data_IF_491950425586
#
_entry.id   IF_491950425586
#
_cell.length_a   1.000
_cell.length_b   1.000
_cell.length_c   1.000
_cell.angle_alpha   90.00
_cell.angle_beta   90.00
_cell.angle_gamma   90.00
#
_symmetry.space_group_name_H-M   'P 1'
#
loop_
_entity.id
_entity.type
_entity.pdbx_description
1 polymer ?
#
# COMPACT_ATOMS: atom_id res chain seq x y z
N UNK A 1 -2.66 38.47 11.93
CA UNK A 1 -1.81 37.51 12.52
C UNK A 1 -2.02 36.02 12.80
N UNK A 2 -1.94 35.58 11.77
CA UNK A 2 -1.95 34.06 11.66
C UNK A 2 -0.57 33.55 12.63
N UNK A 3 -0.62 32.48 13.46
CA UNK A 3 0.72 31.81 13.80
C UNK A 3 0.14 30.37 14.75
N UNK A 4 0.12 29.34 13.70
CA UNK A 4 0.58 27.81 14.37
C UNK A 4 -0.14 27.14 15.57
N UNK A 5 -1.39 26.31 14.38
CA UNK A 5 -2.04 25.43 15.04
C UNK A 5 -0.47 24.51 14.48
N UNK A 6 0.11 23.46 15.93
CA UNK A 6 0.59 22.41 15.20
C UNK A 6 -0.06 21.84 14.61
N UNK A 7 0.72 21.04 13.36
CA UNK A 7 0.16 20.11 12.54
C UNK A 7 -0.18 18.59 12.96
N UNK A 8 -1.28 17.94 13.33
CA UNK A 8 -0.94 16.55 14.19
C UNK A 8 0.04 15.70 13.23
N UNK A 9 0.76 14.48 14.04
CA UNK A 9 1.56 13.77 13.69
C UNK A 9 1.01 12.58 12.52
N UNK A 10 -0.12 12.93 12.29
CA UNK A 10 -0.95 11.83 11.05
C UNK A 10 -0.88 12.84 9.34
N UNK A 11 -0.31 13.85 9.33
CA UNK A 11 -0.16 14.48 8.05
C UNK A 11 0.55 14.03 7.72
N UNK A 12 1.29 13.03 8.00
CA UNK A 12 3.05 12.61 7.11
C UNK A 12 2.49 11.76 6.00
N UNK A 13 1.43 11.56 5.18
CA UNK A 13 1.10 11.23 3.46
C UNK A 13 0.63 12.42 3.12
N UNK A 14 1.70 12.67 2.34
CA UNK A 14 0.85 13.68 1.31
C UNK A 14 0.17 12.29 0.70
N UNK A 15 -1.17 13.05 -0.10
CA UNK A 15 -1.72 12.16 -0.77
C UNK A 15 -1.55 11.45 -1.95
N UNK A 16 -0.70 12.11 -2.33
CA UNK A 16 0.64 11.95 -3.55
C UNK A 16 1.53 10.80 -3.48
N UNK A 17 1.97 10.81 -2.59
CA UNK A 17 2.71 9.58 -1.90
C UNK A 17 2.22 8.78 -0.92
N UNK A 18 1.05 8.19 -1.17
CA UNK A 18 0.14 7.40 -0.10
C UNK A 18 0.97 6.18 -0.87
N UNK A 19 1.12 4.98 0.13
CA UNK A 19 1.18 3.48 -0.40
C UNK A 19 0.03 3.11 -1.17
N UNK A 20 -1.26 3.80 -0.78
CA UNK A 20 -2.70 3.85 -1.36
C UNK A 20 -2.35 3.78 -3.08
N UNK A 21 -2.06 5.12 -3.32
CA UNK A 21 -1.48 5.69 -4.72
C UNK A 21 -0.26 4.83 -5.35
N UNK A 22 0.82 4.51 -4.58
CA UNK A 22 1.26 3.68 -5.42
C UNK A 22 1.26 2.11 -5.79
N UNK A 23 0.24 1.61 -5.28
CA UNK A 23 -0.10 0.36 -5.40
C UNK A 23 -1.39 0.81 -6.37
N UNK A 24 -1.92 1.61 -6.44
CA UNK A 24 -3.23 1.79 -7.84
C UNK A 24 -2.03 1.66 -8.92
N UNK A 25 -1.31 2.72 -9.03
CA UNK A 25 -0.35 2.98 -9.91
C UNK A 25 0.58 2.04 -10.59
N UNK A 26 0.93 1.11 -9.87
CA UNK A 26 1.48 -0.27 -10.49
C UNK A 26 0.78 -1.24 -10.92
N UNK A 27 -0.77 -1.54 -10.13
CA UNK A 27 -2.20 -2.01 -10.95
C UNK A 27 -2.40 -1.27 -12.00
N UNK A 28 -2.47 -0.13 -12.56
CA UNK A 28 -2.78 0.39 -13.69
C UNK A 28 -2.97 0.08 -14.65
N UNK A 29 -1.40 -0.25 -15.27
CA UNK A 29 -1.94 -0.82 -16.39
C UNK A 29 -2.37 -2.21 -16.86
N UNK A 30 -2.12 -3.24 -15.83
CA UNK A 30 -3.14 -4.35 -15.76
C UNK A 30 -4.35 -4.62 -15.87
N UNK A 31 -5.41 -3.07 -15.23
CA UNK A 31 -6.52 -2.47 -15.38
C UNK A 31 -7.28 -2.09 -16.95
N UNK A 32 -6.40 -1.23 -17.14
CA UNK A 32 -6.24 -0.84 -18.25
C UNK A 32 -6.48 -2.10 -19.78
N UNK A 33 -5.30 -2.93 -19.63
CA UNK A 33 -5.49 -4.27 -20.22
C UNK A 33 -6.62 -4.82 -20.38
N UNK A 34 -7.60 -4.34 -19.41
CA UNK A 34 -8.60 -5.52 -19.30
C UNK A 34 -9.81 -4.29 -20.05
N UNK A 35 -9.68 -3.07 -20.08
CA UNK A 35 -10.64 -2.35 -21.11
C UNK A 35 -10.13 -2.60 -22.54
N UNK A 36 -11.33 -2.51 -23.37
CA UNK A 36 -11.55 -2.42 -24.37
C UNK A 36 -11.21 -1.44 -25.00
N UNK A 37 -10.62 -1.50 -26.74
CA UNK A 37 -9.72 -0.34 -27.41
C UNK A 37 -10.93 0.68 -27.08
N UNK A 38 -11.95 0.65 -27.56
CA UNK A 38 -12.98 1.27 -27.50
C UNK A 38 -13.33 2.21 -25.87
N UNK A 39 -13.36 1.33 -24.43
CA UNK A 39 -13.23 1.42 -22.93
C UNK A 39 -11.97 2.69 -23.13
N UNK A 40 -10.78 2.38 -23.96
CA UNK A 40 -10.03 2.92 -23.44
C UNK A 40 -10.24 4.84 -24.23
N UNK A 41 -10.73 4.37 -25.07
CA UNK A 41 -11.14 5.99 -25.52
C UNK A 41 -12.24 6.46 -24.91
N UNK A 42 -13.46 6.07 -24.66
CA UNK A 42 -14.34 6.96 -23.90
C UNK A 42 -13.63 7.22 -22.26
N UNK A 43 -12.76 6.46 -22.00
CA UNK A 43 -11.74 6.72 -20.28
C UNK A 43 -10.97 7.77 -20.86
N UNK A 44 -10.46 8.24 -22.01
CA UNK A 44 -9.45 9.32 -22.01
C UNK A 44 -10.57 10.65 -22.10
N UNK A 45 -11.79 10.47 -22.66
CA UNK A 45 -12.90 11.88 -23.26
C UNK A 45 -13.10 11.79 -21.55
N UNK A 46 -13.86 10.95 -20.79
CA UNK A 46 -14.00 11.27 -19.72
C UNK A 46 -12.58 11.84 -18.32
N UNK A 47 -11.89 11.10 -18.89
CA UNK A 47 -10.39 11.84 -17.71
C UNK A 47 -10.30 13.44 -18.20
N UNK A 48 -10.57 13.58 -19.62
CA UNK A 48 -10.53 15.37 -20.39
C UNK A 48 -11.87 15.83 -19.76
N UNK A 49 -12.75 15.35 -19.03
CA UNK A 49 -14.35 16.24 -18.90
C UNK A 49 -13.92 16.64 -17.46
N UNK A 50 -13.34 15.22 -16.67
CA UNK A 50 -12.62 15.58 -15.10
C UNK A 50 -11.46 16.96 -15.07
N UNK A 51 -11.01 16.78 -15.91
CA UNK A 51 -10.02 17.98 -16.19
C UNK A 51 -10.34 19.81 -16.39
N UNK A 52 -11.47 19.20 -16.85
CA UNK A 52 -12.51 20.81 -17.47
C UNK A 52 -13.69 21.14 -16.34
N UNK A 53 -13.12 20.67 -15.09
CA UNK A 53 -13.99 20.31 -13.89
C UNK A 53 -15.30 20.05 -13.74
N UNK A 54 -15.92 19.18 -14.84
CA UNK A 54 -17.15 18.66 -14.88
C UNK A 54 -17.58 17.42 -13.40
N UNK A 55 -18.78 17.56 -12.97
CA UNK A 55 -19.01 16.78 -11.93
C UNK A 55 -19.56 15.42 -12.79
N UNK A 56 -19.55 14.44 -11.16
CA UNK A 56 -19.28 13.00 -11.46
C UNK A 56 -20.95 12.83 -12.24
N UNK A 57 -22.21 13.49 -12.31
CA UNK A 57 -23.35 12.99 -12.72
C UNK A 57 -23.11 13.83 -14.19
N UNK A 58 -22.36 15.73 -14.23
CA UNK A 58 -22.05 15.66 -15.99
C UNK A 58 -21.27 14.88 -16.95
N UNK A 59 -20.00 13.89 -16.43
CA UNK A 59 -19.92 13.10 -16.60
C UNK A 59 -19.98 11.40 -16.84
N UNK A 60 -20.73 11.53 -15.84
CA UNK A 60 -22.00 10.10 -16.11
C UNK A 60 -23.09 10.21 -17.48
N UNK A 61 -23.62 11.25 -17.48
CA UNK A 61 -24.49 11.48 -18.53
C UNK A 61 -24.06 11.68 -20.09
N UNK A 62 -22.59 12.33 -19.72
CA UNK A 62 -21.44 12.12 -21.35
C UNK A 62 -21.31 10.87 -21.79
N UNK A 63 -21.17 10.34 -20.76
CA UNK A 63 -20.95 8.61 -21.05
C UNK A 63 -21.78 7.67 -21.65
N UNK A 64 -22.75 7.73 -21.03
CA UNK A 64 -24.70 7.47 -21.59
C UNK A 64 -24.63 8.04 -23.14
N UNK A 65 -24.64 8.96 -23.06
CA UNK A 65 -24.61 9.50 -24.90
C UNK A 65 -23.55 9.09 -25.64
N UNK A 66 -22.47 8.83 -25.43
CA UNK A 66 -21.10 8.65 -26.00
C UNK A 66 -20.81 7.00 -26.32
N UNK A 67 -22.20 5.90 -25.21
CA UNK A 67 -22.08 4.66 -25.40
C UNK A 67 -21.62 4.24 -26.59
N UNK A 68 -22.55 4.64 -27.93
CA UNK A 68 -22.64 4.27 -29.21
C UNK A 68 -20.66 4.09 -29.74
N UNK A 69 -19.82 5.06 -29.36
CA UNK A 69 -18.91 5.03 -30.19
C UNK A 69 -18.20 3.69 -29.71
N UNK A 70 -18.20 2.90 -28.89
CA UNK A 70 -18.04 1.18 -28.45
C UNK A 70 -17.89 0.76 -29.76
N UNK A 71 -18.65 0.71 -30.52
CA UNK A 71 -18.86 0.28 -32.27
C UNK A 71 -18.02 -0.03 -32.72
N UNK A 72 -17.02 0.87 -32.93
CA UNK A 72 -16.13 1.47 -33.93
C UNK A 72 -15.12 0.99 -34.17
N UNK A 73 -14.40 0.62 -33.03
CA UNK A 73 -13.00 -0.06 -33.34
C UNK A 73 -13.08 -1.48 -32.73
N UNK A 74 -12.67 -2.84 -33.48
CA UNK A 74 -12.00 -3.72 -33.45
C UNK A 74 -11.32 -4.09 -34.59
N UNK A 75 -9.68 -3.31 -33.75
CA UNK A 75 -8.35 -4.14 -34.34
C UNK A 75 -8.48 -6.18 -34.41
N UNK A 76 -8.66 -6.36 -35.45
CA UNK A 76 -8.58 -8.10 -35.87
C UNK A 76 -7.68 -8.55 -34.97
N UNK A 77 -6.30 -8.31 -34.38
CA UNK A 77 -5.23 -8.68 -33.55
C UNK A 77 -5.55 -8.67 -31.91
N UNK A 78 -6.95 -7.63 -31.63
CA UNK A 78 -7.24 -7.51 -30.76
C UNK A 78 -8.72 -8.58 -30.06
N UNK A 79 -9.29 -9.67 -31.28
CA UNK A 79 -10.06 -10.21 -30.88
C UNK A 79 -10.15 -11.30 -30.41
N UNK A 80 -9.19 -11.68 -30.07
CA UNK A 80 -8.84 -12.86 -29.63
C UNK A 80 -8.53 -13.08 -28.12
N UNK A 81 -8.02 -11.79 -27.72
CA UNK A 81 -7.37 -11.46 -26.68
C UNK A 81 -8.91 -10.84 -25.61
N UNK A 82 -9.62 -10.39 -25.85
CA UNK A 82 -10.64 -10.03 -25.74
C UNK A 82 -11.82 -11.29 -25.88
N UNK A 83 -11.91 -11.85 -26.95
CA UNK A 83 -12.62 -13.40 -26.00
C UNK A 83 -11.80 -14.19 -24.77
N UNK A 84 -10.86 -14.57 -24.83
CA UNK A 84 -10.11 -15.09 -23.55
C UNK A 84 -10.38 -14.22 -22.13
N UNK A 85 -10.39 -13.13 -22.47
CA UNK A 85 -10.72 -12.76 -21.21
C UNK A 85 -12.32 -11.94 -20.88
N UNK A 86 -12.98 -12.21 -21.79
CA UNK A 86 -14.68 -12.56 -21.27
C UNK A 86 -15.14 -13.79 -21.30
N UNK A 87 -14.28 -15.08 -21.16
CA UNK A 87 -13.93 -16.24 -20.71
C UNK A 87 -13.88 -16.44 -19.24
N UNK A 88 -12.85 -15.96 -18.83
CA UNK A 88 -11.72 -16.21 -17.94
C UNK A 88 -12.71 -14.66 -16.78
N UNK A 89 -13.18 -13.90 -17.43
CA UNK A 89 -13.48 -12.92 -16.25
C UNK A 89 -15.09 -13.54 -15.48
N UNK A 90 -15.66 -14.45 -15.40
CA UNK A 90 -16.36 -15.09 -15.26
C UNK A 90 -17.53 -14.36 -14.38
N UNK A 91 -18.30 -12.85 -15.71
CA UNK A 91 -18.74 -11.56 -15.22
C UNK A 91 -19.19 -11.17 -16.89
N UNK A 92 -19.30 -12.24 -17.87
CA UNK A 92 -19.92 -12.28 -18.94
C UNK A 92 -20.87 -11.83 -19.55
N UNK A 93 -22.01 -11.82 -18.52
CA UNK A 93 -23.50 -11.22 -18.55
C UNK A 93 -22.95 -9.72 -18.26
N UNK A 94 -22.28 -9.23 -17.34
CA UNK A 94 -22.45 -8.15 -16.86
C UNK A 94 -21.53 -6.77 -17.88
N UNK A 95 -20.91 -7.76 -18.57
CA UNK A 95 -19.80 -7.07 -19.59
C UNK A 95 -20.60 -5.87 -20.54
N UNK A 96 -21.92 -6.40 -20.79
CA UNK A 96 -22.40 -5.55 -21.81
C UNK A 96 -23.72 -4.91 -21.22
N UNK A 97 -24.02 -4.71 -20.12
CA UNK A 97 -24.92 -3.74 -19.34
C UNK A 97 -24.55 -2.44 -19.53
N UNK A 98 -25.32 -1.41 -20.63
CA UNK A 98 -24.73 -0.17 -20.26
C UNK A 98 -24.39 0.98 -18.86
N UNK A 99 -25.49 0.76 -17.81
CA UNK A 99 -24.89 1.01 -17.00
C UNK A 99 -23.75 0.70 -15.79
N UNK A 100 -23.49 -0.69 -16.08
CA UNK A 100 -21.94 -1.17 -15.43
C UNK A 100 -20.99 -0.36 -16.09
N UNK A 101 -21.11 -0.41 -17.43
CA UNK A 101 -19.67 -0.60 -18.55
C UNK A 101 -19.64 1.27 -18.31
N UNK A 102 -20.71 1.91 -18.16
CA UNK A 102 -20.52 3.65 -17.83
C UNK A 102 -19.89 3.80 -16.22
N UNK A 103 -20.35 3.02 -15.45
CA UNK A 103 -19.79 3.33 -13.97
C UNK A 103 -18.34 2.85 -14.09
N UNK A 104 -18.19 1.13 -14.84
CA UNK A 104 -16.46 0.95 -14.92
C UNK A 104 -15.46 1.93 -15.49
N UNK A 105 -16.03 2.80 -16.54
CA UNK A 105 -15.38 3.96 -17.50
C UNK A 105 -15.11 4.88 -16.86
N UNK A 106 -16.16 5.31 -15.89
CA UNK A 106 -16.21 6.28 -15.13
C UNK A 106 -15.40 6.28 -13.92
N UNK A 107 -15.18 5.63 -13.27
CA UNK A 107 -14.17 4.68 -12.07
C UNK A 107 -12.92 4.68 -12.56
N UNK A 108 -12.55 3.98 -13.63
CA UNK A 108 -11.39 3.92 -14.32
C UNK A 108 -10.60 5.78 -14.63
N UNK A 109 -11.74 6.71 -15.16
CA UNK A 109 -10.98 7.63 -15.78
C UNK A 109 -10.86 8.71 -14.67
N UNK A 110 -11.61 8.49 -13.40
CA UNK A 110 -11.53 9.31 -12.70
C UNK A 110 -9.96 8.79 -11.60
N UNK A 111 -10.02 7.55 -11.62
CA UNK A 111 -8.88 7.13 -10.60
C UNK A 111 -7.53 7.48 -11.84
N UNK A 112 -7.77 7.22 -12.79
CA UNK A 112 -6.35 8.39 -13.78
C UNK A 112 -6.51 9.93 -13.83
N UNK A 113 -7.35 10.12 -13.53
CA UNK A 113 -7.50 12.06 -13.50
C UNK A 113 -6.44 12.23 -12.02
N UNK A 114 -7.04 11.66 -10.73
CA UNK A 114 -6.72 12.21 -10.07
C UNK A 114 -5.61 11.70 -9.68
N UNK A 115 -4.75 10.48 -10.20
CA UNK A 115 -3.33 9.82 -10.11
C UNK A 115 -2.94 10.99 -11.20
N UNK A 116 -3.06 11.43 -12.44
CA UNK A 116 -2.30 12.16 -13.04
C UNK A 116 -2.08 14.09 -12.21
N UNK A 117 -3.45 14.46 -11.92
CA UNK A 117 -3.29 15.56 -11.22
C UNK A 117 -2.28 15.00 -9.95
N UNK A 118 -2.34 14.53 -8.82
CA UNK A 118 -1.09 14.09 -7.51
C UNK A 118 0.35 13.69 -8.53
N UNK A 119 0.55 12.77 -9.14
CA UNK A 119 2.26 13.10 -9.78
C UNK A 119 2.43 14.61 -9.93
N UNK A 120 1.59 15.17 -11.14
CA UNK A 120 1.89 16.59 -12.13
C UNK A 120 1.20 17.62 -11.30
N UNK A 121 1.96 18.06 -9.83
CA UNK A 121 1.19 19.05 -9.09
C UNK A 121 1.74 20.38 -9.98
N UNK A 122 0.45 21.45 -10.09
CA UNK A 122 1.26 22.41 -11.03
C UNK A 122 2.33 22.71 -10.72
N UNK A 123 3.14 23.67 -11.98
CA UNK A 123 4.35 23.59 -11.69
C UNK A 123 4.53 25.29 -11.27
N UNK A 124 3.66 25.61 -10.29
CA UNK A 124 3.62 26.70 -9.64
C UNK A 124 4.40 26.67 -7.83
N UNK A 125 4.54 25.20 -7.58
CA UNK A 125 4.79 24.81 -6.43
C UNK A 125 6.72 24.42 -6.74
N UNK A 126 7.50 25.87 -6.35
CA UNK A 126 9.05 24.98 -5.78
C UNK A 126 9.14 23.65 -5.75
N UNK A 127 9.83 23.43 -6.38
CA UNK A 127 10.19 21.66 -6.26
C UNK A 127 11.19 21.77 -4.44
N UNK A 128 10.35 21.64 -3.61
CA UNK A 128 11.02 21.74 -2.46
C UNK A 128 11.09 20.08 -2.31
N UNK A 129 12.91 19.97 -2.82
CA UNK A 129 13.51 18.22 -2.36
C UNK A 129 12.63 17.77 -1.01
N UNK A 130 11.89 16.94 -1.06
CA UNK A 130 11.43 16.53 0.21
C UNK A 130 12.60 15.25 0.35
N UNK A 131 12.94 15.92 2.01
CA UNK A 131 14.38 14.67 2.18
C UNK A 131 13.74 13.59 2.75
N UNK A 132 13.65 12.83 1.32
CA UNK A 132 13.08 10.89 1.59
C UNK A 132 13.56 10.33 2.99
N UNK A 133 14.79 10.84 2.89
CA UNK A 133 15.99 9.87 4.29
C UNK A 133 16.28 11.38 5.57
N UNK A 134 16.28 11.10 6.92
CA UNK A 134 16.54 11.83 8.05
C UNK A 134 18.24 11.63 7.88
N UNK A 135 19.01 12.58 8.28
CA UNK A 135 20.47 12.59 8.27
C UNK A 135 20.72 11.46 9.42
N UNK A 136 20.24 11.20 10.23
CA UNK A 136 20.14 10.09 11.28
C UNK A 136 20.49 8.39 10.64
N UNK A 137 19.44 8.38 9.74
CA UNK A 137 19.08 7.25 8.90
C UNK A 137 20.17 6.84 7.84
N UNK A 138 21.09 7.89 7.39
CA UNK A 138 22.28 8.29 6.53
C UNK A 138 22.83 7.53 7.07
N UNK A 139 23.28 8.02 8.22
CA UNK A 139 24.58 8.23 9.00
C UNK A 139 24.57 6.25 9.19
N UNK A 140 23.64 5.67 9.69
CA UNK A 140 23.47 4.16 10.58
C UNK A 140 23.62 3.82 9.08
N UNK A 141 22.92 3.98 8.22
CA UNK A 141 23.03 2.88 6.57
C UNK A 141 24.70 3.06 6.47
N UNK A 142 25.08 4.16 6.19
CA UNK A 142 26.65 4.42 6.09
C UNK A 142 27.99 3.52 6.52
N UNK A 143 27.08 3.43 8.30
CA UNK A 143 27.56 2.67 9.64
C UNK A 143 27.77 1.01 9.29
N UNK A 144 26.52 0.80 8.31
CA UNK A 144 25.85 -0.54 8.66
C UNK A 144 27.08 -1.59 7.14
N UNK A 145 27.85 -0.05 6.68
CA UNK A 145 28.65 -0.81 5.54
C UNK A 145 30.33 -0.68 6.03
N UNK A 146 30.44 -0.20 7.29
CA UNK A 146 31.97 -0.45 7.78
C UNK A 146 31.67 -1.99 8.97
N UNK A 147 30.68 -2.13 8.92
CA UNK A 147 30.11 -3.00 9.84
C UNK A 147 31.92 -3.99 9.86
N UNK A 148 32.16 -4.41 11.07
CA UNK A 148 33.25 -5.51 10.71
C UNK A 148 32.60 -7.37 10.79
N UNK A 149 32.65 -7.96 9.68
CA UNK A 149 32.27 -9.23 9.80
C UNK A 149 32.83 -10.17 10.99
N UNK A 150 32.22 -11.30 11.11
CA UNK A 150 32.00 -12.52 12.25
C UNK A 150 33.42 -12.92 12.54
N UNK A 151 34.01 -13.52 11.55
CA UNK A 151 35.27 -13.54 11.48
C UNK A 151 36.66 -13.00 11.82
N UNK A 152 36.47 -11.69 12.01
CA UNK A 152 37.23 -10.34 11.86
C UNK A 152 37.14 -9.47 13.47
N UNK A 153 36.21 -10.21 14.62
CA UNK A 153 36.09 -9.74 15.51
C UNK A 153 36.74 -10.46 16.90
N UNK A 154 37.03 -9.78 17.85
CA UNK A 154 38.06 -10.30 18.94
C UNK A 154 36.97 -11.96 19.78
N UNK A 155 37.80 -13.22 19.81
CA UNK A 155 36.97 -14.32 20.28
C UNK A 155 36.43 -14.01 21.11
N UNK A 156 36.83 -13.21 22.45
CA UNK A 156 36.11 -13.03 23.83
C UNK A 156 34.83 -12.45 23.53
N UNK A 157 34.96 -11.67 22.29
CA UNK A 157 33.72 -10.51 21.95
C UNK A 157 32.69 -11.56 21.45
N UNK A 158 33.25 -12.17 20.74
CA UNK A 158 32.18 -13.41 19.89
C UNK A 158 31.32 -13.80 20.37
N UNK A 159 32.16 -14.65 21.67
CA UNK A 159 31.60 -15.79 22.82
C UNK A 159 30.57 -14.84 23.42
N UNK A 160 30.88 -13.46 23.95
CA UNK A 160 30.36 -12.85 24.97
C UNK A 160 28.91 -12.48 24.08
N UNK A 161 28.71 -11.92 22.67
CA UNK A 161 27.58 -11.71 21.56
C UNK A 161 26.85 -13.27 21.60
N UNK A 162 27.28 -14.22 21.61
CA UNK A 162 26.92 -15.42 21.40
C UNK A 162 26.46 -16.21 22.93
N UNK A 163 26.47 -15.65 24.06
CA UNK A 163 25.78 -16.16 25.19
C UNK A 163 24.88 -15.33 25.57
N UNK A 164 25.33 -13.87 25.04
CA UNK A 164 23.60 -13.13 24.99
C UNK A 164 22.74 -13.50 24.09
N UNK A 165 23.30 -13.92 22.83
CA UNK A 165 21.71 -14.69 21.93
C UNK A 165 21.74 -15.92 22.72
N UNK A 166 22.35 -16.41 22.85
CA UNK A 166 21.70 -18.14 23.60
C UNK A 166 21.05 -17.64 25.00
N UNK A 167 21.18 -17.09 25.76
CA UNK A 167 20.00 -16.73 26.99
C UNK A 167 18.75 -15.98 26.22
N UNK A 168 18.92 -15.60 25.71
CA UNK A 168 17.58 -14.83 25.37
C UNK A 168 16.64 -16.00 24.15
N UNK A 169 17.32 -16.36 23.18
CA UNK A 169 17.16 -17.25 22.71
C UNK A 169 16.53 -18.71 22.40
N UNK A 170 17.46 -19.04 23.93
CA UNK A 170 17.36 -20.40 24.46
C UNK A 170 17.09 -20.79 25.99
N UNK A 171 17.45 -20.14 26.46
CA UNK A 171 17.40 -20.41 28.03
C UNK A 171 16.32 -19.57 28.54
N UNK A 172 15.94 -18.46 27.99
CA UNK A 172 14.73 -17.66 28.82
C UNK A 172 13.35 -18.18 28.10
N UNK A 173 13.22 -18.69 26.71
CA UNK A 173 12.23 -19.48 26.25
C UNK A 173 11.87 -21.26 27.06
N UNK A 174 12.86 -21.72 27.82
CA UNK A 174 12.44 -22.95 28.37
C UNK A 174 12.12 -23.04 29.84
N UNK A 175 11.22 -21.65 29.67
CA UNK A 175 10.59 -21.69 30.95
C UNK A 175 10.74 -21.96 32.35
N UNK A 176 10.56 -20.89 33.86
CA UNK A 176 10.72 -21.36 34.65
C UNK A 176 9.93 -21.92 35.18
N UNK A 177 9.39 -23.14 35.24
CA UNK A 177 8.72 -24.65 35.61
C UNK A 177 8.58 -24.22 37.54
N UNK A 178 9.95 -24.27 37.76
CA UNK A 178 10.08 -24.69 39.24
C UNK A 178 9.67 -23.39 39.96
N UNK A 179 9.64 -22.09 39.49
CA UNK A 179 9.58 -20.93 40.23
C UNK A 179 8.20 -20.53 40.73
N UNK A 180 6.99 -21.30 39.81
CA UNK A 180 5.69 -20.89 40.45
C UNK A 180 5.34 -21.89 41.07
N UNK A 181 5.85 -23.24 40.97
CA UNK A 181 5.73 -24.37 42.21
C UNK A 181 6.09 -24.37 43.14
N UNK A 182 7.63 -23.76 43.40
CA UNK A 182 8.44 -23.14 44.76
C UNK A 182 7.70 -22.14 45.26
N UNK A 183 7.28 -21.38 44.95
CA UNK A 183 6.21 -20.01 45.20
C UNK A 183 5.02 -20.90 46.11
N UNK A 184 4.35 -21.53 45.19
CA UNK A 184 3.29 -22.28 45.58
C UNK A 184 3.21 -23.13 47.04
N UNK A 185 4.33 -24.03 46.62
CA UNK A 185 4.96 -24.96 48.12
C UNK A 185 5.13 -24.56 49.14
N UNK A 186 6.06 -23.05 49.01
CA UNK A 186 6.49 -22.18 49.99
C UNK A 186 5.14 -21.40 50.91
N UNK A 187 4.11 -21.36 50.25
CA UNK A 187 3.15 -20.31 50.71
C UNK A 187 1.83 -20.93 51.16
N UNK A 188 1.98 -22.70 50.79
CA UNK A 188 1.13 -23.52 51.50
C UNK A 188 1.66 -24.39 52.74
N UNK A 189 2.60 -24.43 52.85
CA UNK A 189 3.67 -25.03 54.05
C UNK A 189 3.03 -23.85 55.04
N UNK A 190 3.27 -22.59 54.54
CA UNK A 190 3.21 -20.92 56.03
C UNK A 190 1.88 -21.08 56.24
N UNK A 191 0.93 -21.57 55.64
CA UNK A 191 -0.43 -21.80 56.14
C UNK A 191 -0.83 -22.63 57.24
N UNK A 192 -0.48 -23.94 56.63
CA UNK A 192 -0.71 -24.87 57.57
C UNK A 192 0.34 -24.75 58.75
N UNK A 193 1.39 -24.29 58.78
CA UNK A 193 1.83 -23.92 60.53
C UNK A 193 1.18 -22.68 60.75
N UNK A 194 0.43 -22.00 60.71
CA UNK A 194 -0.25 -20.81 60.90
C UNK A 194 -1.46 -21.32 61.27
N UNK A 195 -1.87 -22.84 60.88
CA UNK A 195 -3.32 -23.19 61.71
C UNK A 195 -2.97 -24.36 62.64
N UNK A 196 -1.70 -25.05 62.96
CA UNK A 196 -1.24 -25.67 63.79
C UNK A 196 -0.77 -24.62 65.26
N UNK A 197 -0.76 -23.31 64.68
CA UNK A 197 -0.34 -22.73 66.53
C UNK A 197 -1.88 -22.37 67.10
#
# INVERSE_FOLDING_TARGET
EERTKKKRRGDRYSVQTSLIVAALKKMLPIGLNMCSPADQELINLAKIRYSLKDTDEEVREFLHNNLHLQGKVEDPAMRWQMALYKEMSGKAEDAEDPEKVVKRVQEVSAVLYHIEVTEHPFKSKKMVWHKLLSKQRRRAVVACFRMTPLYNIPTHRAINMFLDAYKRNWLETEGYSFEDKMIDDLSKAMEEEEEEE
#
